data_IF_908907209227
#
_entry.id   IF_908907209227
#
_cell.length_a   1.000
_cell.length_b   1.000
_cell.length_c   1.000
_cell.angle_alpha   90.00
_cell.angle_beta   90.00
_cell.angle_gamma   90.00
#
_symmetry.space_group_name_H-M   'P 1'
#
loop_
_entity.id
_entity.type
_entity.pdbx_description
1 polymer ?
#
# COMPACT_ATOMS: atom_id res chain seq x y z
N UNK A 1 -2.47 -2.74 1.64
CA UNK A 1 -1.87 -1.52 0.80
C UNK A 1 -1.91 -2.02 -0.82
N UNK A 2 -2.10 -0.37 -1.77
CA UNK A 2 -2.00 -0.97 -2.86
C UNK A 2 -0.54 -0.30 -3.68
N UNK A 3 0.16 -0.70 -4.72
CA UNK A 3 1.07 -0.20 -5.45
C UNK A 3 0.22 0.09 -7.33
N UNK A 4 0.61 1.51 -6.94
CA UNK A 4 0.19 2.40 -8.03
C UNK A 4 1.12 2.69 -9.12
N UNK A 5 0.76 2.43 -10.46
CA UNK A 5 1.70 3.54 -11.58
C UNK A 5 1.17 4.79 -12.45
N UNK A 6 1.77 5.31 -12.47
CA UNK A 6 1.19 6.05 -13.28
C UNK A 6 0.72 6.05 -14.66
N UNK A 7 -0.48 6.73 -15.21
CA UNK A 7 -0.71 6.09 -16.66
C UNK A 7 -0.10 7.61 -17.78
N UNK A 8 0.24 6.70 -19.03
CA UNK A 8 -0.23 7.56 -20.16
C UNK A 8 -0.88 8.51 -20.57
N UNK A 9 -0.49 9.44 -20.85
CA UNK A 9 -1.53 10.85 -21.00
C UNK A 9 -2.41 10.03 -21.96
N UNK A 10 -2.24 9.02 -23.27
CA UNK A 10 -3.46 8.29 -24.00
C UNK A 10 -4.27 7.35 -23.07
N UNK A 11 -4.14 7.02 -21.58
CA UNK A 11 -4.80 6.04 -21.59
C UNK A 11 -5.63 6.43 -19.76
N UNK A 12 -5.73 7.97 -20.35
CA UNK A 12 -6.30 8.71 -18.91
C UNK A 12 -8.35 9.02 -19.76
N UNK A 13 -8.96 8.85 -18.90
CA UNK A 13 -10.37 8.84 -19.59
C UNK A 13 -10.98 9.82 -18.66
N UNK A 14 -10.12 10.86 -18.57
CA UNK A 14 -11.17 12.04 -17.51
C UNK A 14 -10.09 12.33 -16.41
N UNK A 15 -11.04 13.28 -15.86
CA UNK A 15 -10.35 14.44 -14.41
C UNK A 15 -9.92 13.44 -13.64
N UNK A 16 -8.77 13.03 -12.58
CA UNK A 16 -8.93 11.96 -11.61
C UNK A 16 -8.35 10.76 -12.11
N UNK A 17 -8.57 10.39 -13.24
CA UNK A 17 -8.06 9.10 -13.54
C UNK A 17 -6.46 9.26 -13.80
N UNK A 18 -5.27 8.36 -12.71
CA UNK A 18 -4.13 9.02 -13.26
C UNK A 18 -2.94 7.73 -12.42
N UNK A 19 -3.87 7.05 -12.24
CA UNK A 19 -3.35 5.31 -11.80
C UNK A 19 -3.72 4.13 -12.25
N UNK A 20 -2.87 3.40 -13.01
CA UNK A 20 -3.36 1.67 -12.40
C UNK A 20 -2.59 1.39 -11.39
N UNK A 21 -3.69 -0.10 -10.87
CA UNK A 21 -3.36 -0.78 -9.45
C UNK A 21 -2.60 -1.92 -10.44
N UNK A 22 -0.98 -1.57 -9.75
CA UNK A 22 0.47 -2.62 -10.76
C UNK A 22 -0.34 -4.16 -9.54
N UNK A 23 -0.30 -4.03 -8.18
CA UNK A 23 -0.38 -5.25 -7.52
C UNK A 23 -1.61 -4.35 -5.88
N UNK A 24 -2.50 -5.60 -5.31
CA UNK A 24 -2.53 -5.29 -4.17
C UNK A 24 -1.54 -5.75 -3.40
N UNK A 25 -1.46 -5.56 -2.12
CA UNK A 25 -0.67 -6.36 -1.35
C UNK A 25 -1.33 -6.60 -0.24
N UNK A 26 -1.22 -7.68 0.54
CA UNK A 26 -2.03 -8.35 1.56
C UNK A 26 -1.23 -7.85 2.48
N UNK A 27 -2.43 -7.97 3.82
CA UNK A 27 -2.33 -6.83 4.79
C UNK A 27 -1.15 -7.37 5.57
N UNK A 28 -0.83 -8.88 5.71
CA UNK A 28 0.29 -9.33 6.34
C UNK A 28 1.83 -9.14 6.01
N UNK A 29 1.43 -8.76 4.94
CA UNK A 29 2.90 -8.49 4.22
C UNK A 29 2.94 -7.03 3.78
N UNK A 30 1.79 -6.39 4.12
CA UNK A 30 1.98 -4.58 3.80
C UNK A 30 2.89 -3.90 5.16
N UNK A 31 2.68 -4.60 6.58
CA UNK A 31 3.08 -4.01 7.77
C UNK A 31 4.05 -4.98 8.35
N UNK A 32 4.75 -4.21 8.88
CA UNK A 32 5.50 -5.28 9.75
C UNK A 32 5.07 -5.97 11.30
N UNK A 33 5.81 -7.01 11.20
CA UNK A 33 4.85 -7.55 12.23
C UNK A 33 5.00 -7.12 13.56
N UNK A 34 3.63 -7.52 14.27
CA UNK A 34 3.37 -6.83 15.55
C UNK A 34 4.78 -6.69 16.55
N UNK A 35 5.52 -8.06 16.92
CA UNK A 35 6.78 -7.93 18.12
C UNK A 35 7.79 -6.99 17.45
N UNK A 36 8.06 -6.69 16.22
CA UNK A 36 9.09 -5.82 15.38
C UNK A 36 8.66 -4.55 15.29
N UNK A 37 7.49 -4.32 15.88
CA UNK A 37 6.96 -2.98 16.36
C UNK A 37 7.41 -1.84 16.83
N UNK A 38 8.17 -2.22 17.63
CA UNK A 38 8.75 -1.43 19.15
C UNK A 38 7.49 -0.90 20.04
N UNK A 39 6.61 -1.35 19.90
CA UNK A 39 5.60 -0.52 20.47
C UNK A 39 5.32 -1.24 22.33
N UNK A 40 5.48 0.19 22.81
CA UNK A 40 5.62 -0.94 24.14
C UNK A 40 4.73 -1.52 24.67
N UNK A 41 3.45 -1.37 23.90
CA UNK A 41 1.77 -1.70 24.42
C UNK A 41 2.15 -3.25 24.40
N UNK A 42 3.09 -3.58 23.33
CA UNK A 42 2.85 -4.88 23.06
C UNK A 42 4.03 -5.58 23.31
N UNK A 43 5.47 -4.90 23.66
CA UNK A 43 6.15 -5.96 24.54
C UNK A 43 5.41 -6.24 25.39
N UNK A 44 5.46 -7.96 26.21
CA UNK A 44 4.68 -8.11 27.15
C UNK A 44 5.84 -7.86 28.70
N UNK A 45 5.31 -7.04 29.62
CA UNK A 45 5.95 -6.95 30.60
C UNK A 45 6.41 -8.53 31.08
#
# INVERSE_FOLDING_TARGET
MHLFEVKKPSESKGPYDYYKVVQTIPAEQAFRPLNEGNCPLVAKK
#
